data_IF_980359171903
#
_entry.id   IF_980359171903
#
_cell.length_a   1.000
_cell.length_b   1.000
_cell.length_c   1.000
_cell.angle_alpha   90.00
_cell.angle_beta   90.00
_cell.angle_gamma   90.00
#
_symmetry.space_group_name_H-M   'P 1'
#
loop_
_entity.id
_entity.type
_entity.pdbx_description
1 polymer ?
#
# COMPACT_ATOMS: atom_id res chain seq x y z
N UNK A 1 -29.92 4.84 -22.24
CA UNK A 1 -28.75 3.71 -21.30
C UNK A 1 -27.82 4.84 -19.99
N UNK A 2 -28.44 4.91 -19.04
CA UNK A 2 -27.87 5.46 -17.97
C UNK A 2 -26.58 4.25 -17.79
N UNK A 3 -25.23 4.87 -18.05
CA UNK A 3 -24.03 4.14 -17.19
C UNK A 3 -24.15 4.24 -15.92
N UNK A 4 -25.09 4.28 -15.00
CA UNK A 4 -24.66 3.62 -13.71
C UNK A 4 -23.23 3.21 -13.28
N UNK A 5 -22.10 3.81 -13.42
CA UNK A 5 -20.83 3.34 -12.38
C UNK A 5 -21.23 3.02 -11.25
N UNK A 6 -21.01 1.90 -10.71
CA UNK A 6 -21.68 2.14 -9.43
C UNK A 6 -20.73 3.33 -8.30
N UNK A 7 -21.84 3.82 -7.96
CA UNK A 7 -21.27 4.95 -6.86
C UNK A 7 -20.20 4.33 -6.34
N UNK A 8 -19.40 5.17 -6.69
CA UNK A 8 -17.58 4.99 -6.08
C UNK A 8 -17.47 4.52 -4.96
N UNK A 9 -16.96 2.68 -4.96
CA UNK A 9 -16.85 2.16 -3.65
C UNK A 9 -15.80 3.08 -2.81
N UNK A 10 -15.62 4.01 -2.74
CA UNK A 10 -14.25 5.10 -1.84
C UNK A 10 -14.23 4.26 -0.74
N UNK A 11 -15.10 3.70 0.19
CA UNK A 11 -14.48 3.12 1.35
C UNK A 11 -14.15 1.87 1.30
N UNK A 12 -13.97 1.19 -0.04
CA UNK A 12 -13.42 -0.60 -0.17
C UNK A 12 -11.75 0.30 -0.82
N UNK A 13 -11.84 1.30 -1.13
CA UNK A 13 -10.35 1.95 -1.69
C UNK A 13 -9.32 3.27 -0.49
N UNK A 14 -10.05 3.33 0.46
CA UNK A 14 -9.24 3.89 1.49
C UNK A 14 -8.28 3.43 2.39
N UNK A 15 -7.08 3.57 2.69
CA UNK A 15 -6.58 2.66 3.58
C UNK A 15 -6.34 4.11 4.87
N UNK A 16 -6.16 4.28 5.77
CA UNK A 16 -5.64 5.36 6.91
C UNK A 16 -4.23 4.53 6.99
N UNK A 17 -3.21 6.03 6.49
CA UNK A 17 -1.96 5.12 6.91
C UNK A 17 -1.42 6.43 7.41
N UNK A 18 0.04 5.96 8.80
CA UNK A 18 1.03 7.15 9.21
C UNK A 18 0.81 8.44 7.86
N UNK A 19 1.18 9.72 8.18
CA UNK A 19 1.45 10.51 6.74
C UNK A 19 2.59 10.68 6.16
N UNK A 20 3.66 10.29 6.64
CA UNK A 20 4.96 9.97 6.07
C UNK A 20 4.70 8.77 5.25
N UNK A 21 3.97 7.43 5.25
CA UNK A 21 3.79 6.15 4.68
C UNK A 21 2.68 6.36 3.73
N UNK A 22 1.97 7.53 3.75
CA UNK A 22 0.99 7.87 2.77
C UNK A 22 1.62 8.61 1.48
N UNK A 23 2.81 9.29 1.52
CA UNK A 23 3.58 9.90 0.68
C UNK A 23 4.51 8.95 -0.02
N UNK A 24 5.16 7.85 0.72
CA UNK A 24 5.50 6.56 0.34
C UNK A 24 4.76 5.71 -0.48
N UNK A 25 3.55 5.78 0.02
CA UNK A 25 2.41 5.06 -0.71
C UNK A 25 1.82 5.29 -1.95
N UNK A 26 1.93 6.86 -2.45
CA UNK A 26 1.95 7.48 -3.40
C UNK A 26 2.60 7.52 -4.44
N UNK A 27 3.74 7.45 -3.91
CA UNK A 27 5.09 7.04 -4.68
C UNK A 27 5.77 5.95 -5.02
N UNK A 28 4.93 4.92 -4.88
CA UNK A 28 5.22 3.28 -4.74
C UNK A 28 6.05 2.43 -4.04
N UNK A 29 6.67 3.73 -3.02
CA UNK A 29 7.45 3.44 -2.65
C UNK A 29 7.18 1.95 -1.53
N UNK A 30 5.99 2.22 -0.99
CA UNK A 30 5.27 0.92 -0.16
C UNK A 30 4.35 0.25 -1.19
N UNK A 31 3.93 -0.64 -0.65
CA UNK A 31 2.50 -1.63 -1.42
C UNK A 31 2.47 -2.41 -0.18
N UNK A 32 0.82 -3.16 -0.68
CA UNK A 32 0.48 -4.22 0.19
C UNK A 32 -0.30 -5.54 -0.28
N UNK A 33 0.66 -6.69 -0.37
CA UNK A 33 -0.04 -7.66 -0.73
C UNK A 33 -1.00 -8.39 -0.67
N UNK A 34 -1.60 -8.74 -2.29
CA UNK A 34 -3.16 -8.98 -2.56
C UNK A 34 -3.50 -9.82 -1.63
N UNK A 35 -2.91 -10.94 -0.91
CA UNK A 35 -3.60 -12.00 -0.60
C UNK A 35 -3.38 -12.16 0.85
N UNK A 36 -1.95 -11.65 1.14
CA UNK A 36 -1.56 -11.83 2.72
C UNK A 36 -1.78 -10.47 3.97
N UNK A 37 -1.99 -9.47 3.25
CA UNK A 37 -2.42 -7.44 3.07
C UNK A 37 -1.29 -7.34 4.38
N UNK A 38 0.30 -8.01 4.15
CA UNK A 38 1.32 -7.35 4.99
C UNK A 38 1.90 -6.21 3.92
N UNK A 39 2.56 -5.40 4.35
CA UNK A 39 3.10 -4.21 4.01
C UNK A 39 4.68 -4.73 3.35
N UNK A 40 4.98 -4.65 1.78
CA UNK A 40 6.34 -4.27 1.41
C UNK A 40 6.91 -2.85 1.37
N UNK A 41 8.22 -2.53 1.87
CA UNK A 41 8.71 -1.28 1.94
C UNK A 41 9.79 -1.95 0.97
N UNK A 42 10.26 -0.84 -0.34
CA UNK A 42 11.29 -1.00 -0.86
C UNK A 42 12.17 -0.70 -0.13
N UNK A 43 13.33 -1.22 -1.07
CA UNK A 43 15.00 -1.41 0.05
C UNK A 43 15.48 0.21 -0.10
N UNK A 44 15.08 0.71 -1.30
CA UNK A 44 15.65 2.03 -1.18
C UNK A 44 14.80 3.29 -0.48
N UNK A 45 13.94 2.55 0.08
CA UNK A 45 12.70 3.79 0.95
C UNK A 45 13.44 3.29 2.14
N UNK A 46 13.72 1.73 2.58
CA UNK A 46 14.67 1.57 4.11
C UNK A 46 16.09 1.73 4.05
N UNK A 47 16.68 2.18 3.12
CA UNK A 47 18.40 3.03 3.28
C UNK A 47 17.56 4.12 3.29
N UNK A 48 16.85 5.05 2.82
CA UNK A 48 16.58 6.51 3.67
C UNK A 48 16.44 6.48 4.79
N UNK A 49 15.38 5.38 5.62
CA UNK A 49 15.17 5.33 6.81
C UNK A 49 16.12 5.17 7.91
N UNK A 50 17.20 4.21 7.63
CA UNK A 50 18.69 4.74 8.43
C UNK A 50 18.84 5.85 8.67
N UNK A 51 18.67 6.93 8.08
CA UNK A 51 19.74 8.28 7.64
C UNK A 51 18.40 9.26 8.41
N UNK A 52 17.00 9.16 8.75
CA UNK A 52 15.85 9.75 8.84
C UNK A 52 15.77 9.88 10.09
N UNK A 53 16.02 8.52 10.49
CA UNK A 53 15.47 8.35 11.88
C UNK A 53 14.19 7.65 12.21
N UNK A 54 13.78 7.28 11.01
CA UNK A 54 12.27 6.45 10.48
C UNK A 54 12.18 5.73 10.63
N UNK A 55 10.68 4.44 11.23
CA UNK A 55 10.78 3.40 11.88
C UNK A 55 10.08 2.64 11.06
N UNK A 56 10.49 2.84 9.09
CA UNK A 56 9.81 2.23 8.36
C UNK A 56 9.86 0.83 8.46
N UNK A 57 10.92 0.40 9.14
CA UNK A 57 11.46 -0.48 9.27
C UNK A 57 10.54 -2.01 10.00
N UNK A 58 10.02 -1.15 10.63
CA UNK A 58 9.38 -1.68 11.95
C UNK A 58 7.81 -2.44 11.40
N UNK A 59 7.33 -1.87 9.88
CA UNK A 59 5.94 -1.60 9.30
C UNK A 59 6.65 -3.04 8.24
N UNK A 60 7.95 -2.50 7.94
CA UNK A 60 7.79 -4.00 6.55
C UNK A 60 7.68 -5.12 7.34
N UNK A 61 6.90 -6.01 6.48
CA UNK A 61 6.61 -7.69 6.72
C UNK A 61 5.55 -7.71 7.72
N UNK A 62 4.85 -6.69 8.42
CA UNK A 62 3.78 -6.25 8.85
C UNK A 62 2.65 -6.68 8.33
N UNK A 63 1.68 -7.14 8.97
CA UNK A 63 0.45 -7.35 8.28
C UNK A 63 -0.32 -6.00 8.66
N UNK A 64 -1.21 -5.47 7.62
CA UNK A 64 -2.20 -4.36 8.11
C UNK A 64 -2.89 -5.12 9.18
N UNK A 65 -3.87 -3.93 9.84
CA UNK A 65 -4.82 -4.51 11.19
C UNK A 65 -6.17 -4.63 10.57
N UNK A 66 -6.54 -5.18 10.85
CA UNK A 66 -8.13 -5.83 10.61
C UNK A 66 -8.88 -4.15 10.43
N UNK A 67 -9.66 -4.37 9.28
CA UNK A 67 -10.73 -3.10 8.59
C UNK A 67 -12.02 -3.25 9.03
N UNK A 68 -12.43 -2.12 9.69
CA UNK A 68 -13.72 -2.72 10.01
C UNK A 68 -15.03 -2.49 8.47
N UNK A 69 -14.66 -2.51 7.89
CA UNK A 69 -14.91 -3.27 6.27
C UNK A 69 -14.02 -3.99 5.54
N UNK A 70 -13.94 -4.95 4.80
CA UNK A 70 -12.71 -5.68 3.72
C UNK A 70 -12.37 -4.35 2.86
N UNK A 71 -10.84 -4.70 2.87
CA UNK A 71 -9.96 -4.05 1.34
C UNK A 71 -10.37 -5.10 0.45
N UNK A 72 -10.92 -3.99 -0.36
CA UNK A 72 -10.91 -4.77 -1.66
C UNK A 72 -9.86 -4.91 -2.74
N UNK A 73 -9.11 -6.13 -2.78
CA UNK A 73 -7.75 -6.39 -3.33
C UNK A 73 -7.70 -5.90 -4.62
N UNK A 74 -8.52 -6.02 -5.29
CA UNK A 74 -8.48 -5.58 -7.02
C UNK A 74 -7.73 -3.94 -7.13
N UNK A 75 -8.04 -3.44 -5.95
CA UNK A 75 -7.44 -1.68 -5.58
C UNK A 75 -5.95 -1.51 -5.53
N UNK A 76 -5.32 -3.07 -5.17
CA UNK A 76 -3.93 -3.01 -5.06
C UNK A 76 -3.22 -3.63 -6.18
N UNK A 77 -3.78 -4.38 -6.63
CA UNK A 77 -3.49 -5.12 -8.40
C UNK A 77 -2.17 -3.94 -8.75
N UNK A 78 -3.06 -3.11 -9.51
CA UNK A 78 -2.03 -1.91 -10.01
C UNK A 78 -0.84 -1.62 -9.45
N UNK A 79 -0.92 -1.30 -8.28
CA UNK A 79 0.34 -1.12 -7.25
C UNK A 79 1.04 -2.55 -6.81
N UNK A 80 0.87 -3.06 -6.81
CA UNK A 80 1.55 -4.46 -6.67
C UNK A 80 1.90 -4.58 -7.84
N UNK A 81 1.63 -4.56 -9.14
CA UNK A 81 2.06 -5.10 -10.51
C UNK A 81 3.44 -3.57 -10.29
N UNK A 82 3.05 -2.15 -10.36
CA UNK A 82 4.05 -1.30 -10.49
C UNK A 82 5.31 -1.47 -9.14
N UNK A 83 4.72 -1.87 -7.90
CA UNK A 83 6.06 -2.17 -7.01
C UNK A 83 6.92 -3.42 -7.62
N UNK A 84 6.25 -4.26 -8.30
CA UNK A 84 7.11 -5.57 -8.97
C UNK A 84 7.94 -5.30 -10.12
N UNK A 85 7.66 -4.30 -10.91
CA UNK A 85 8.33 -4.09 -11.68
C UNK A 85 9.36 -3.05 -11.70
N UNK A 86 9.28 -2.07 -10.51
CA UNK A 86 10.23 -1.46 -9.72
C UNK A 86 11.34 -1.91 -9.53
N UNK A 87 11.00 -3.34 -8.71
CA UNK A 87 11.36 -4.15 -7.95
C UNK A 87 12.88 -5.57 -8.15
N UNK A 88 12.10 -5.38 -9.85
CA UNK A 88 12.68 -6.24 -10.91
C UNK A 88 12.32 -7.65 -10.32
N UNK A 89 11.16 -8.06 -9.69
CA UNK A 89 10.90 -9.65 -9.22
C UNK A 89 10.32 -10.18 -10.31
#
# INVERSE_FOLDING_TARGET
>A
MELLLPLCDYRCNGLLLRRDMHGLFDENMITICLKSLIINVFTDALAVDTDTDTDLAVFHSLRIADTRKPINPQYLVSRWDTFQRLNAI
#
